data_IF_984882958255
#
_entry.id   IF_984882958255
#
_cell.length_a   1.000
_cell.length_b   1.000
_cell.length_c   1.000
_cell.angle_alpha   90.00
_cell.angle_beta   90.00
_cell.angle_gamma   90.00
#
_symmetry.space_group_name_H-M   'P 1'
#
loop_
_entity.id
_entity.type
_entity.pdbx_description
1 polymer ?
#
# COMPACT_ATOMS: atom_id res chain seq x y z
N UNK A 1 8.94 23.51 -8.76
CA UNK A 1 7.42 23.81 -8.69
C UNK A 1 7.12 24.39 -7.66
N UNK A 2 6.95 23.32 -6.08
CA UNK A 2 6.41 23.47 -4.94
C UNK A 2 7.77 24.79 -4.34
N UNK A 3 9.15 24.52 -4.25
CA UNK A 3 10.05 25.23 -3.09
C UNK A 3 9.57 26.96 -4.25
N UNK A 4 9.94 26.66 -5.49
CA UNK A 4 9.43 27.37 -6.26
C UNK A 4 8.39 28.38 -6.42
N UNK A 5 7.06 28.09 -5.92
CA UNK A 5 6.32 28.60 -5.75
C UNK A 5 5.34 28.83 -7.11
N UNK A 6 5.61 28.18 -7.82
CA UNK A 6 5.28 28.15 -8.89
C UNK A 6 3.98 27.10 -9.19
N UNK A 7 2.63 27.87 -9.23
CA UNK A 7 1.59 26.72 -8.51
C UNK A 7 1.27 26.38 -9.82
N UNK A 8 0.76 26.68 -11.57
CA UNK A 8 0.87 25.87 -12.32
C UNK A 8 1.47 25.11 -12.38
N UNK A 9 2.19 24.45 -12.39
CA UNK A 9 3.40 23.82 -12.29
C UNK A 9 3.19 22.67 -11.51
N UNK A 10 3.30 23.26 -10.40
CA UNK A 10 2.74 21.82 -9.18
C UNK A 10 1.72 21.32 -9.18
N UNK A 11 0.69 21.91 -9.73
CA UNK A 11 -0.77 21.40 -10.42
C UNK A 11 -0.64 20.56 -11.29
N UNK A 12 0.23 20.68 -12.29
CA UNK A 12 0.21 19.79 -13.27
C UNK A 12 1.01 18.77 -13.27
N UNK A 13 2.25 18.91 -12.76
CA UNK A 13 3.15 17.34 -12.10
C UNK A 13 2.77 16.98 -10.89
N UNK A 14 1.97 17.44 -10.11
CA UNK A 14 1.32 16.38 -9.15
C UNK A 14 -0.17 15.79 -9.54
N UNK A 15 -0.86 16.66 -10.59
CA UNK A 15 -1.89 16.19 -10.72
C UNK A 15 -1.41 14.64 -12.00
N UNK A 16 -0.67 14.86 -12.67
CA UNK A 16 -0.23 13.73 -13.40
C UNK A 16 0.56 12.43 -12.52
N UNK A 17 1.15 12.77 -10.91
CA UNK A 17 1.20 12.07 -10.24
C UNK A 17 0.12 11.32 -9.94
N UNK A 18 -0.56 12.27 -9.10
CA UNK A 18 -1.72 11.44 -8.19
C UNK A 18 -3.04 11.09 -8.78
N UNK A 19 -3.47 11.82 -10.05
CA UNK A 19 -4.66 11.18 -10.41
C UNK A 19 -4.38 10.31 -11.83
N UNK A 20 -3.28 10.51 -12.74
CA UNK A 20 -2.73 9.23 -13.60
C UNK A 20 -2.01 8.27 -13.41
N UNK A 21 -0.78 8.75 -12.93
CA UNK A 21 0.07 7.68 -12.65
C UNK A 21 -0.14 6.61 -11.89
N UNK A 22 0.05 6.65 -10.82
CA UNK A 22 -0.42 6.01 -9.57
C UNK A 22 -1.83 5.00 -9.47
N UNK A 23 -3.04 5.90 -9.77
CA UNK A 23 -4.17 4.99 -10.53
C UNK A 23 -3.31 3.69 -11.42
N UNK A 24 -3.24 4.58 -12.51
CA UNK A 24 -2.72 2.95 -13.50
C UNK A 24 -1.47 2.16 -13.25
N UNK A 25 -0.85 2.23 -12.57
CA UNK A 25 0.03 1.47 -11.85
C UNK A 25 -0.53 1.04 -10.98
N UNK A 26 -1.45 1.25 -9.86
CA UNK A 26 -2.61 0.17 -9.28
C UNK A 26 -3.47 -0.74 -9.99
N UNK A 27 -3.93 0.02 -11.22
CA UNK A 27 -4.59 -0.95 -12.43
C UNK A 27 -3.69 -1.90 -12.59
N UNK A 28 -2.49 -1.56 -13.17
CA UNK A 28 -1.73 -2.60 -13.41
C UNK A 28 -1.21 -3.96 -12.59
N UNK A 29 -0.79 -3.39 -11.46
CA UNK A 29 -0.73 -4.36 -10.55
C UNK A 29 -1.85 -5.30 -9.98
N UNK A 30 -2.87 -4.58 -10.23
CA UNK A 30 -4.44 -5.69 -9.97
C UNK A 30 -4.87 -6.80 -10.85
N UNK A 31 -4.01 -6.22 -12.32
CA UNK A 31 -4.37 -7.01 -13.20
C UNK A 31 -3.62 -8.92 -13.21
N UNK A 32 -2.77 -9.14 -12.04
CA UNK A 32 -2.43 -10.37 -11.67
C UNK A 32 -1.91 -10.40 -10.34
N UNK A 33 -2.72 -11.92 -10.09
CA UNK A 33 -3.16 -12.42 -8.29
C UNK A 33 -1.86 -12.08 -7.80
N UNK A 34 -0.17 -12.44 -8.49
CA UNK A 34 0.74 -12.43 -7.25
C UNK A 34 1.37 -10.90 -7.66
N UNK A 35 0.47 -10.06 -7.53
CA UNK A 35 0.93 -8.25 -6.82
C UNK A 35 -0.38 -7.96 -6.08
N UNK A 36 -1.36 -9.06 -5.72
CA UNK A 36 -2.59 -8.38 -5.27
C UNK A 36 -2.16 -8.29 -3.74
N UNK A 37 -2.03 -7.12 -3.12
CA UNK A 37 -2.40 -6.99 -1.67
C UNK A 37 -3.31 -8.03 -0.82
N UNK A 38 -4.60 -7.91 -1.65
CA UNK A 38 -5.25 -9.02 -1.48
C UNK A 38 -4.78 -10.58 -0.84
N UNK A 39 -3.94 -10.87 -1.46
CA UNK A 39 -3.72 -12.24 -1.39
C UNK A 39 -2.63 -12.91 -0.49
N UNK A 40 -2.11 -11.41 0.19
CA UNK A 40 -1.31 -11.59 1.12
C UNK A 40 -2.40 -11.41 2.55
N UNK A 41 -2.82 -10.68 2.74
CA UNK A 41 -4.39 -10.78 4.01
C UNK A 41 -5.20 -12.04 3.92
N UNK A 42 -5.25 -12.41 3.02
CA UNK A 42 -6.18 -13.46 2.85
C UNK A 42 -5.25 -15.14 3.65
N UNK A 43 -4.23 -15.18 3.04
CA UNK A 43 -3.29 -16.08 3.10
C UNK A 43 -2.75 -16.15 4.68
N UNK A 44 -2.59 -14.69 4.91
CA UNK A 44 -2.46 -14.73 6.26
C UNK A 44 -3.46 -15.04 7.64
N UNK A 45 -4.96 -14.51 7.07
CA UNK A 45 -6.12 -14.85 7.42
C UNK A 45 -6.41 -16.29 7.85
N UNK A 46 -6.14 -16.71 6.41
CA UNK A 46 -6.24 -18.50 6.28
C UNK A 46 -5.66 -19.49 7.46
N UNK A 47 -4.55 -19.18 8.32
CA UNK A 47 -3.70 -19.19 9.05
C UNK A 47 -4.38 -19.36 10.12
N UNK A 48 -5.60 -18.38 10.27
CA UNK A 48 -6.39 -18.56 11.92
C UNK A 48 -7.39 -19.54 12.38
N UNK A 49 -7.46 -20.08 13.78
CA UNK A 49 -8.25 -20.71 14.07
C UNK A 49 -9.74 -20.05 14.40
N UNK A 50 -10.09 -18.72 14.31
CA UNK A 50 -11.06 -18.06 14.83
C UNK A 50 -10.74 -16.94 13.73
N UNK A 51 -12.01 -15.82 13.88
CA UNK A 51 -12.32 -15.04 13.36
C UNK A 51 -11.60 -13.82 14.30
N UNK A 52 -11.33 -13.68 16.12
CA UNK A 52 -10.70 -12.89 16.43
C UNK A 52 -9.16 -12.73 16.36
N UNK A 53 -8.42 -13.86 15.68
CA UNK A 53 -7.37 -14.49 15.56
C UNK A 53 -6.86 -14.10 13.94
N UNK A 54 -7.90 -14.27 12.61
CA UNK A 54 -7.97 -13.75 11.88
C UNK A 54 -8.10 -11.92 11.91
N UNK A 55 -8.37 -11.49 12.44
CA UNK A 55 -8.20 -9.96 12.31
C UNK A 55 -7.15 -9.65 12.87
N UNK A 56 -6.31 -10.34 13.73
CA UNK A 56 -5.50 -9.96 14.77
C UNK A 56 -4.13 -10.33 13.01
N UNK A 57 -4.31 -11.16 12.71
CA UNK A 57 -3.22 -11.67 11.57
C UNK A 57 -3.36 -10.95 10.51
N UNK A 58 -4.55 -10.00 10.03
CA UNK A 58 -4.66 -8.76 9.16
C UNK A 58 -4.16 -7.93 9.14
N UNK A 59 -4.23 -7.24 10.96
CA UNK A 59 -3.42 -6.09 11.49
C UNK A 59 -1.90 -6.61 11.24
N UNK A 60 -1.32 -7.65 11.56
CA UNK A 60 0.00 -7.98 11.94
C UNK A 60 0.93 -7.82 10.56
N UNK A 61 -0.52 -8.69 9.10
CA UNK A 61 0.25 -8.59 8.06
C UNK A 61 0.37 -7.20 7.23
N UNK A 62 -0.35 -6.11 7.99
CA UNK A 62 -0.53 -4.77 6.85
C UNK A 62 0.69 -4.36 7.90
N UNK A 63 0.88 -4.44 9.17
CA UNK A 63 1.62 -3.47 9.83
C UNK A 63 2.89 -4.23 9.58
N UNK A 64 3.25 -5.43 9.12
CA UNK A 64 4.73 -5.75 8.28
C UNK A 64 5.33 -4.98 7.16
N UNK A 65 4.16 -4.84 6.43
CA UNK A 65 4.59 -3.73 5.17
C UNK A 65 4.46 -2.45 4.59
N UNK A 66 4.02 -2.25 6.34
CA UNK A 66 4.39 -0.42 6.48
C UNK A 66 4.81 0.04 7.58
N UNK A 67 4.69 0.25 8.67
CA UNK A 67 4.69 0.73 10.05
C UNK A 67 6.28 0.04 10.39
N UNK A 68 6.14 -1.57 10.75
CA UNK A 68 6.90 -2.15 10.75
C UNK A 68 6.83 -2.67 12.57
N UNK A 69 6.28 -1.72 13.44
CA UNK A 69 5.71 -1.61 14.65
C UNK A 69 4.16 -0.92 14.65
N UNK A 70 3.96 -0.50 16.29
CA UNK A 70 3.00 0.13 16.44
C UNK A 70 2.98 1.69 16.14
N UNK A 71 4.75 2.61 15.69
CA UNK A 71 4.47 3.92 15.73
C UNK A 71 5.31 4.40 14.63
N UNK A 72 5.49 2.97 13.74
CA UNK A 72 6.56 3.22 12.50
C UNK A 72 8.36 3.03 12.83
N UNK A 73 8.34 2.33 13.83
CA UNK A 73 9.36 1.80 13.96
C UNK A 73 10.47 1.75 13.33
N UNK A 74 10.05 0.58 12.02
CA UNK A 74 10.49 1.01 10.77
C UNK A 74 10.07 0.92 9.12
N UNK A 75 9.58 2.08 9.73
CA UNK A 75 8.83 2.61 8.27
C UNK A 75 9.46 2.33 6.61
N UNK A 76 8.38 1.79 6.08
CA UNK A 76 8.15 1.27 5.21
C UNK A 76 9.62 0.36 4.74
N UNK A 77 10.39 -0.26 5.50
CA UNK A 77 11.22 -1.17 5.60
C UNK A 77 10.88 -2.26 4.59
N UNK A 78 9.66 -3.29 4.87
CA UNK A 78 8.90 -4.46 4.07
C UNK A 78 8.17 -3.81 2.78
N UNK A 79 8.15 -2.81 2.51
CA UNK A 79 6.99 -1.99 1.40
C UNK A 79 7.56 -2.86 0.37
N UNK A 80 6.62 -2.97 -0.02
CA UNK A 80 5.47 -3.69 -1.85
C UNK A 80 5.48 -2.75 -2.52
N UNK A 81 4.80 -3.05 -3.69
CA UNK A 81 4.49 -2.42 -4.74
C UNK A 81 3.07 -3.29 -5.57
N UNK A 82 2.22 -3.39 -4.73
CA UNK A 82 0.80 -4.51 -4.80
C UNK A 82 -0.36 -3.28 -5.16
N UNK A 83 -0.93 -4.18 -5.63
CA UNK A 83 -2.25 -3.74 -5.81
C UNK A 83 -3.19 -3.59 -4.94
N UNK A 84 -4.18 -2.75 -4.14
CA UNK A 84 -5.14 -2.08 -3.53
C UNK A 84 -4.43 -1.20 -2.40
#
# INVERSE_FOLDING_TARGET
>A
AFQSKKMSELMIAGGVLIYDLLPELNRLLSSNQRFLLGSWLEQAQSMALNEKEAQLYDMNARNQVTLWGPSGEILDYANKQWGG
#
